data_IF_140864050260
#
_entry.id   IF_140864050260
#
_cell.length_a   1.000
_cell.length_b   1.000
_cell.length_c   1.000
_cell.angle_alpha   90.00
_cell.angle_beta   90.00
_cell.angle_gamma   90.00
#
_symmetry.space_group_name_H-M   'P 1'
#
loop_
_entity.id
_entity.type
_entity.pdbx_description
1 polymer ?
#
# COMPACT_ATOMS: atom_id res chain seq x y z
N UNK A 1 -1.67 -24.88 -34.33
CA UNK A 1 -0.77 -25.55 -33.75
C UNK A 1 -1.86 -25.63 -32.03
N UNK A 2 -2.74 -26.03 -31.89
CA UNK A 2 -3.36 -26.98 -31.05
C UNK A 2 -3.06 -27.12 -29.57
N UNK A 3 -2.36 -26.97 -28.88
CA UNK A 3 -1.49 -27.03 -27.72
C UNK A 3 -2.90 -28.21 -26.60
N UNK A 4 -2.62 -29.17 -26.95
CA UNK A 4 -3.43 -30.51 -25.86
C UNK A 4 -3.07 -29.81 -24.58
N UNK A 5 -3.82 -29.22 -23.69
CA UNK A 5 -3.55 -28.85 -22.30
C UNK A 5 -4.53 -29.59 -21.20
N UNK A 6 -4.08 -31.02 -21.14
CA UNK A 6 -4.70 -32.05 -20.77
C UNK A 6 -5.61 -31.91 -19.31
N UNK A 7 -4.46 -30.83 -18.16
CA UNK A 7 -5.27 -30.83 -16.71
C UNK A 7 -5.93 -29.15 -16.81
N UNK A 8 -6.42 -28.92 -17.92
CA UNK A 8 -7.04 -27.73 -17.62
C UNK A 8 -8.62 -27.73 -18.26
N UNK A 9 -9.47 -27.09 -17.46
CA UNK A 9 -10.66 -27.09 -18.14
C UNK A 9 -11.12 -25.75 -19.46
N UNK A 10 -11.21 -26.17 -20.11
CA UNK A 10 -11.21 -25.48 -21.76
C UNK A 10 -12.48 -24.15 -21.40
N UNK A 11 -13.20 -24.37 -20.70
CA UNK A 11 -14.26 -23.75 -20.22
C UNK A 11 -13.83 -22.38 -19.69
N UNK A 12 -13.04 -22.18 -18.35
CA UNK A 12 -12.00 -21.45 -17.91
C UNK A 12 -10.95 -20.87 -18.44
N UNK A 13 -10.70 -21.12 -19.90
CA UNK A 13 -9.00 -20.78 -20.82
C UNK A 13 -10.05 -19.62 -21.56
N UNK A 14 -9.53 -18.41 -21.17
CA UNK A 14 -9.75 -17.31 -22.30
C UNK A 14 -8.69 -17.00 -22.36
N UNK A 15 -8.22 -16.69 -24.02
CA UNK A 15 -6.89 -16.28 -24.84
C UNK A 15 -6.99 -14.63 -24.18
N UNK A 16 -6.07 -14.15 -23.41
CA UNK A 16 -5.99 -12.87 -23.28
C UNK A 16 -6.24 -11.51 -25.03
N UNK A 17 -7.19 -10.99 -24.23
CA UNK A 17 -7.40 -10.00 -25.64
C UNK A 17 -7.20 -8.48 -25.18
N UNK A 18 -6.15 -8.13 -25.92
CA UNK A 18 -5.76 -6.82 -25.73
C UNK A 18 -6.64 -5.32 -25.36
N UNK A 19 -7.73 -5.96 -26.05
CA UNK A 19 -9.01 -4.77 -25.99
C UNK A 19 -9.85 -4.91 -24.57
N UNK A 20 -9.44 -6.07 -24.23
CA UNK A 20 -10.12 -6.44 -22.72
C UNK A 20 -9.26 -5.87 -21.82
N UNK A 21 -8.12 -5.39 -22.15
CA UNK A 21 -7.03 -4.87 -21.22
C UNK A 21 -6.95 -2.96 -20.97
N UNK A 22 -8.10 -2.89 -21.92
CA UNK A 22 -8.52 -1.11 -21.68
C UNK A 22 -9.00 -0.99 -20.80
N UNK A 23 -8.86 -0.33 -19.56
CA UNK A 23 -9.74 -0.15 -18.56
C UNK A 23 -11.08 0.48 -19.30
N UNK A 24 -12.71 -0.63 -19.03
CA UNK A 24 -13.33 -0.19 -19.83
C UNK A 24 -13.97 1.78 -19.19
N UNK A 25 -13.47 2.27 -18.50
CA UNK A 25 -13.91 3.73 -17.70
C UNK A 25 -12.81 3.85 -17.77
N UNK A 26 -12.20 5.12 -17.57
CA UNK A 26 -11.81 6.34 -17.22
C UNK A 26 -12.41 6.09 -15.51
N UNK A 27 -11.87 5.76 -14.22
CA UNK A 27 -12.60 6.38 -13.03
C UNK A 27 -12.65 7.34 -12.87
N UNK A 28 -14.03 7.43 -12.78
CA UNK A 28 -14.39 9.31 -12.51
C UNK A 28 -14.35 9.47 -11.11
N UNK A 29 -12.83 8.99 -10.12
CA UNK A 29 -12.67 8.95 -9.25
C UNK A 29 -10.97 9.26 -9.28
N UNK A 30 -10.51 10.32 -8.49
CA UNK A 30 -9.31 10.56 -7.82
C UNK A 30 -8.15 9.00 -7.94
N UNK A 31 -7.29 8.71 -8.07
CA UNK A 31 -6.50 7.38 -7.62
C UNK A 31 -6.29 7.63 -6.22
N UNK A 32 -6.96 6.68 -5.63
CA UNK A 32 -7.03 5.67 -3.92
C UNK A 32 -6.12 5.17 -4.11
N UNK A 33 -4.77 6.05 -3.13
CA UNK A 33 -3.54 5.23 -2.82
C UNK A 33 -3.32 4.84 -0.98
N UNK A 34 -3.54 3.83 -0.29
CA UNK A 34 -3.28 3.88 0.98
C UNK A 34 -1.54 3.32 0.90
N UNK A 35 -0.93 4.41 1.96
CA UNK A 35 0.85 4.53 2.39
C UNK A 35 1.07 3.71 3.65
N UNK A 36 1.56 2.55 3.64
CA UNK A 36 2.28 2.19 4.79
C UNK A 36 3.61 2.42 5.05
N UNK A 37 3.89 2.43 6.29
CA UNK A 37 5.60 2.67 6.29
C UNK A 37 5.44 1.93 7.97
N UNK A 38 7.10 1.37 7.89
CA UNK A 38 7.40 0.10 8.82
C UNK A 38 8.28 0.88 10.20
N UNK A 39 7.81 1.30 10.34
CA UNK A 39 8.83 1.81 12.31
C UNK A 39 8.43 2.45 12.23
N UNK A 40 7.93 2.44 14.00
CA UNK A 40 6.55 3.34 14.81
C UNK A 40 8.20 3.87 15.98
N UNK A 41 8.90 4.33 15.79
CA UNK A 41 10.11 4.49 16.84
C UNK A 41 9.80 6.50 16.03
N UNK A 42 9.99 7.11 17.07
CA UNK A 42 9.50 8.53 17.39
C UNK A 42 10.32 8.80 16.40
N UNK A 43 11.84 8.63 16.36
CA UNK A 43 12.44 9.20 15.22
C UNK A 43 12.14 8.23 13.63
N UNK A 44 11.58 8.18 13.04
CA UNK A 44 11.05 7.59 11.35
C UNK A 44 11.56 7.93 10.13
N UNK A 45 12.33 7.26 9.29
CA UNK A 45 12.78 7.95 7.99
C UNK A 45 11.52 7.28 7.79
N UNK A 46 10.89 5.97 7.68
CA UNK A 46 10.19 5.25 6.63
C UNK A 46 8.60 6.73 7.21
N UNK A 47 8.66 7.08 8.35
CA UNK A 47 7.59 8.01 8.32
C UNK A 47 7.47 9.29 7.61
N UNK A 48 8.67 9.84 7.28
CA UNK A 48 8.89 11.21 7.22
C UNK A 48 8.97 11.02 5.89
N UNK A 49 9.39 10.56 4.98
CA UNK A 49 9.48 8.87 3.58
C UNK A 49 7.88 9.50 2.98
N UNK A 50 7.09 8.51 4.09
CA UNK A 50 5.32 8.70 3.89
C UNK A 50 4.63 9.81 3.51
N UNK A 51 4.89 10.80 4.46
CA UNK A 51 4.41 11.74 4.66
C UNK A 51 4.68 12.87 3.68
N UNK A 52 5.70 12.93 2.92
CA UNK A 52 6.34 13.42 1.98
C UNK A 52 5.76 13.03 0.54
N UNK A 53 5.68 11.48 0.28
CA UNK A 53 5.42 10.95 -0.58
C UNK A 53 3.85 11.15 -0.61
N UNK A 54 3.14 11.00 0.35
CA UNK A 54 1.73 11.78 0.50
C UNK A 54 1.45 13.23 -0.08
N UNK A 55 2.47 14.00 0.19
CA UNK A 55 1.70 15.49 -0.44
C UNK A 55 2.17 15.42 -1.59
N UNK A 56 3.29 15.01 -2.52
CA UNK A 56 3.30 14.26 -3.81
C UNK A 56 2.44 14.07 -4.74
N UNK A 57 1.93 12.85 -3.94
CA UNK A 57 0.32 12.53 -4.56
C UNK A 57 -0.74 12.95 -4.52
N UNK A 58 -1.15 13.62 -3.23
CA UNK A 58 -1.80 15.08 -3.15
C UNK A 58 -2.07 16.08 -4.23
N UNK A 59 -0.52 15.98 -4.62
CA UNK A 59 -0.37 17.22 -5.67
C UNK A 59 -0.35 16.70 -6.93
N UNK A 60 -0.42 15.56 -7.30
CA UNK A 60 -0.72 14.52 -8.77
C UNK A 60 -2.41 14.55 -8.58
N UNK A 61 -3.32 14.74 -7.84
CA UNK A 61 -4.57 14.49 -7.63
C UNK A 61 -5.16 13.14 -6.83
N UNK A 62 -4.24 12.69 -6.48
CA UNK A 62 -4.69 11.15 -5.65
C UNK A 62 -5.17 11.60 -4.55
N UNK A 63 -6.05 10.62 -4.06
CA UNK A 63 -6.80 10.35 -2.66
C UNK A 63 -5.90 9.52 -2.05
N UNK A 64 -5.55 10.27 -0.71
CA UNK A 64 -4.13 9.05 0.35
C UNK A 64 -4.81 9.51 1.63
N UNK A 65 -4.41 7.95 1.82
CA UNK A 65 -4.91 7.17 3.71
C UNK A 65 -3.32 6.95 4.16
N UNK A 66 -2.59 7.35 4.62
CA UNK A 66 -1.42 7.22 5.90
C UNK A 66 -1.76 6.36 7.12
N UNK A 67 -1.84 4.88 6.81
CA UNK A 67 -1.71 4.14 8.17
C UNK A 67 -0.64 4.12 9.52
N UNK A 68 -1.22 4.50 10.47
CA UNK A 68 -0.26 4.29 11.29
C UNK A 68 -0.08 3.30 12.56
N UNK A 69 0.88 2.30 12.21
CA UNK A 69 0.81 0.49 12.45
C UNK A 69 1.11 0.53 14.27
N UNK A 70 1.38 2.21 14.98
CA UNK A 70 1.23 1.82 16.18
C UNK A 70 -0.05 1.33 16.59
N UNK A 71 0.21 -0.09 17.61
CA UNK A 71 -1.01 -0.18 18.54
C UNK A 71 -1.16 -1.64 17.60
N UNK A 72 -1.24 -2.13 16.33
CA UNK A 72 -1.26 -2.89 15.63
C UNK A 72 -1.00 -4.53 16.20
N UNK A 73 -1.78 -5.12 16.37
CA UNK A 73 -1.55 -6.62 16.75
C UNK A 73 -0.72 -7.78 16.20
N UNK A 74 0.39 -8.56 16.44
CA UNK A 74 0.32 -9.44 15.53
C UNK A 74 -0.72 -9.97 15.04
N UNK A 75 0.01 -10.94 13.29
CA UNK A 75 -0.67 -11.66 12.94
C UNK A 75 -1.39 -12.66 13.88
N UNK A 76 -2.67 -12.95 14.36
CA UNK A 76 -3.29 -13.95 14.72
C UNK A 76 -3.04 -13.97 16.57
N UNK A 77 -2.55 -12.62 16.54
CA UNK A 77 -2.93 -12.47 18.84
C UNK A 77 -3.97 -11.76 18.85
N UNK A 78 -4.78 -10.80 18.13
CA UNK A 78 -5.69 -10.55 18.61
C UNK A 78 -7.55 -11.03 17.34
N UNK A 79 -8.50 -10.85 17.82
CA UNK A 79 -9.81 -10.60 16.95
C UNK A 79 -9.62 -9.75 15.71
N UNK A 80 -10.23 -10.40 14.68
CA UNK A 80 -10.31 -9.37 13.80
C UNK A 80 -10.92 -8.18 13.91
N UNK A 81 -12.16 -8.27 14.83
CA UNK A 81 -12.49 -6.72 15.48
C UNK A 81 -11.63 -6.12 15.73
N UNK A 82 -10.35 -5.95 16.45
CA UNK A 82 -9.42 -5.15 16.61
C UNK A 82 -9.39 -4.02 15.73
N UNK A 83 -9.66 -2.68 16.73
CA UNK A 83 -9.50 -1.43 15.86
C UNK A 83 -9.04 -1.02 15.22
N UNK A 84 -7.40 -1.22 14.83
CA UNK A 84 -6.63 -0.96 14.04
C UNK A 84 -6.45 -2.26 13.06
N UNK A 85 -7.11 -3.22 13.26
CA UNK A 85 -7.22 -4.68 12.33
C UNK A 85 -8.79 -3.64 11.56
N UNK A 86 -9.30 -3.49 11.65
CA UNK A 86 -10.66 -2.54 11.15
C UNK A 86 -10.65 -1.79 10.35
N UNK A 87 -9.42 -0.95 10.62
CA UNK A 87 -9.00 0.38 10.10
C UNK A 87 -8.49 0.11 8.62
N UNK A 88 -6.98 -0.67 9.15
CA UNK A 88 -6.43 -1.24 8.10
C UNK A 88 -7.29 -1.74 6.99
N UNK A 89 -8.24 -2.60 7.35
CA UNK A 89 -9.23 -3.41 6.21
C UNK A 89 -9.59 -2.17 5.67
N UNK A 90 -10.71 -1.17 6.31
CA UNK A 90 -11.33 0.04 5.68
C UNK A 90 -10.00 0.30 4.76
N UNK A 91 -8.92 0.89 4.79
CA UNK A 91 -8.18 1.89 4.04
C UNK A 91 -7.91 0.88 2.65
N UNK A 92 -7.54 -0.31 3.06
CA UNK A 92 -7.21 -1.45 1.99
C UNK A 92 -8.62 -1.39 1.11
N UNK A 93 -9.39 -1.82 1.69
CA UNK A 93 -11.04 -2.21 0.84
C UNK A 93 -11.05 -1.31 -0.53
N UNK A 94 -11.22 0.43 0.29
CA UNK A 94 -11.29 1.52 -0.42
C UNK A 94 -10.12 2.01 -1.36
N UNK A 95 -8.64 1.43 -1.10
CA UNK A 95 -7.85 2.03 -2.15
C UNK A 95 -7.78 1.07 -3.41
N UNK A 96 -7.80 1.43 -4.18
CA UNK A 96 -7.58 0.97 -5.86
C UNK A 96 -5.80 0.38 -5.79
N UNK A 97 -4.75 0.88 -5.00
CA UNK A 97 -3.68 0.42 -5.36
C UNK A 97 -3.11 0.64 -3.35
N UNK A 98 -2.11 -0.22 -3.38
CA UNK A 98 -1.35 -0.05 -1.97
C UNK A 98 0.10 0.21 -2.37
N UNK A 99 0.50 1.51 -2.01
CA UNK A 99 1.85 1.48 -1.75
C UNK A 99 2.66 1.13 -0.26
N UNK A 100 3.12 0.21 -0.42
CA UNK A 100 4.56 -0.05 0.73
C UNK A 100 5.83 0.49 0.45
N UNK A 101 6.10 1.72 1.45
CA UNK A 101 7.48 2.47 1.26
C UNK A 101 8.43 1.34 2.00
N UNK A 102 8.82 0.45 1.31
CA UNK A 102 9.71 -1.01 2.23
C UNK A 102 11.56 -0.20 1.84
N UNK A 103 11.76 0.54 2.77
CA UNK A 103 13.50 0.65 2.65
C UNK A 103 14.08 -0.45 3.91
N UNK A 104 15.06 -1.00 3.23
CA UNK A 104 16.07 -0.98 3.92
C UNK A 104 17.30 0.07 3.69
N UNK A 105 16.99 1.18 4.22
CA UNK A 105 17.80 2.18 4.45
C UNK A 105 18.20 1.44 6.06
N UNK A 106 19.65 1.06 6.17
CA UNK A 106 20.17 1.33 7.44
C UNK A 106 19.79 2.14 7.81
N UNK A 107 19.57 2.38 9.05
CA UNK A 107 19.52 3.57 9.65
C UNK A 107 20.94 3.69 10.65
N UNK A 108 21.73 4.90 10.43
CA UNK A 108 22.92 4.92 10.63
C UNK A 108 22.41 5.19 12.45
N UNK A 109 23.49 4.84 13.48
CA UNK A 109 23.86 5.55 14.51
C UNK A 109 23.10 6.70 14.51
N UNK A 110 22.23 6.48 15.20
CA UNK A 110 21.65 8.28 15.46
C UNK A 110 22.90 9.55 16.47
N UNK A 111 23.63 10.16 15.45
CA UNK A 111 24.75 11.04 15.77
C UNK A 111 23.70 11.64 17.14
N UNK A 112 24.56 13.03 18.57
CA UNK A 112 24.00 13.28 19.60
C UNK A 112 23.88 14.80 18.47
N UNK A 113 22.69 15.13 18.03
CA UNK A 113 22.33 16.22 16.96
C UNK A 113 21.87 15.62 16.09
N UNK A 114 21.05 14.69 16.01
CA UNK A 114 20.30 14.01 14.91
C UNK A 114 18.94 14.50 14.63
N UNK A 115 18.69 14.89 13.00
CA UNK A 115 17.50 15.97 12.41
C UNK A 115 16.33 15.35 12.05
N UNK A 116 15.60 14.47 13.63
CA UNK A 116 14.17 14.24 13.12
C UNK A 116 13.36 15.62 13.11
N UNK A 117 13.80 16.71 12.95
CA UNK A 117 13.32 18.33 13.90
C UNK A 117 13.43 19.24 12.98
N UNK A 118 13.51 19.07 11.55
CA UNK A 118 13.80 19.72 10.32
C UNK A 118 12.99 19.57 9.40
N UNK A 119 11.89 18.95 9.18
CA UNK A 119 11.14 18.56 7.80
C UNK A 119 9.75 19.56 8.49
#
# INVERSE_FOLDING_TARGET
MSGNLPNTDDVLLQVPDVRCLRSAAETDHPPRILLLYGSNRECSYSRLLTLEAERLLRYFGAETHVFHPSGLPLPDDAPVTHPKVVELQGYASASGRIARLLHTVQNPPLHEGDPCLTI
#
